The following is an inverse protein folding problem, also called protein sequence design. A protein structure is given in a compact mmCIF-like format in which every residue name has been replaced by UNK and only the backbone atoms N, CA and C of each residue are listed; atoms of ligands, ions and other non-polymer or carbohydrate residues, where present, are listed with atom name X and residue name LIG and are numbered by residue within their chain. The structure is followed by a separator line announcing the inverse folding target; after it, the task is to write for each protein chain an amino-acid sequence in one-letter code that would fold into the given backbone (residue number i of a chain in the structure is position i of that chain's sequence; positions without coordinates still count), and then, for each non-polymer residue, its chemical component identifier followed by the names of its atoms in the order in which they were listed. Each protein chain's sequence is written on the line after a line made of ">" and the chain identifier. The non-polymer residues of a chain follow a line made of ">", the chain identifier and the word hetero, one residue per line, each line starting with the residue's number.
data_IF_815529058446
#
_entry.id   IF_815529058446
#
_cell.length_a   1.000
_cell.length_b   1.000
_cell.length_c   1.000
_cell.angle_alpha   90.00
_cell.angle_beta   90.00
_cell.angle_gamma   90.00
#
_symmetry.space_group_name_H-M   'P 1'
#
loop_
_entity.id
_entity.type
_entity.pdbx_description
1 polymer ?
#
# COMPACT_ATOMS: atom_id res chain seq x y z
N UNK A 1 16.38 10.22 4.00
CA UNK A 1 15.19 9.86 4.43
C UNK A 1 15.10 8.54 3.33
N UNK A 2 14.89 7.38 4.31
CA UNK A 2 14.79 5.77 4.03
C UNK A 2 13.63 5.84 3.15
N UNK A 3 13.58 4.80 1.71
CA UNK A 3 12.59 4.50 0.47
C UNK A 3 12.15 2.91 1.04
N UNK A 4 11.27 3.18 0.88
CA UNK A 4 10.31 1.69 1.22
C UNK A 4 9.45 1.27 0.06
N UNK A 5 9.36 -0.15 -0.53
CA UNK A 5 8.70 -0.59 -1.08
C UNK A 5 7.84 -1.40 -0.68
N UNK A 6 6.65 -1.28 -0.88
CA UNK A 6 5.58 -2.24 -0.65
C UNK A 6 5.04 -2.83 -1.99
N UNK A 7 5.26 -4.41 -1.66
CA UNK A 7 4.54 -5.47 -2.65
C UNK A 7 3.51 -5.93 -1.78
N UNK A 8 2.60 -5.83 -2.68
CA UNK A 8 1.11 -6.63 -2.58
C UNK A 8 1.72 -7.93 -3.01
N UNK A 9 1.08 -8.94 -1.93
CA UNK A 9 1.29 -10.43 -2.18
C UNK A 9 0.21 -10.70 -2.92
N UNK A 10 0.58 -11.29 -4.37
CA UNK A 10 -0.17 -12.03 -5.76
C UNK A 10 -1.22 -12.94 -5.39
N UNK A 11 -0.64 -13.58 -4.47
CA UNK A 11 -1.78 -15.14 -4.36
C UNK A 11 -3.15 -14.11 -3.39
N UNK A 12 -3.23 -13.03 -2.80
CA UNK A 12 -4.11 -12.30 -1.64
C UNK A 12 -4.56 -11.02 -2.54
N UNK A 13 -4.45 -10.94 -3.82
CA UNK A 13 -4.83 -9.64 -4.50
C UNK A 13 -6.32 -10.03 -4.56
N UNK A 14 -6.90 -11.08 -4.65
CA UNK A 14 -8.58 -11.36 -4.39
C UNK A 14 -8.88 -11.13 -3.32
N UNK A 15 -8.30 -10.83 -2.26
CA UNK A 15 -8.94 -10.69 -0.64
C UNK A 15 -9.93 -9.34 -0.65
N UNK A 16 -11.16 -9.18 0.02
CA UNK A 16 -12.01 -8.21 -0.23
C UNK A 16 -11.21 -6.71 0.49
N UNK A 17 -10.23 -7.19 1.08
CA UNK A 17 -9.69 -5.66 1.65
C UNK A 17 -9.56 -4.79 0.48
N UNK A 18 -9.00 -5.68 -0.55
CA UNK A 18 -8.19 -4.53 -1.78
C UNK A 18 -9.37 -3.91 -2.48
N UNK A 19 -10.40 -4.37 -2.33
CA UNK A 19 -11.60 -3.33 -2.65
C UNK A 19 -11.43 -1.71 -2.21
N UNK A 20 -10.72 -1.99 -1.01
CA UNK A 20 -10.20 -0.29 -0.50
C UNK A 20 -9.21 -0.02 -1.41
N UNK A 21 -9.09 -0.13 -2.30
CA UNK A 21 -7.60 0.47 -2.90
C UNK A 21 -7.58 0.72 -4.38
N UNK A 22 -7.57 1.81 -4.84
CA UNK A 22 -7.32 2.30 -5.75
C UNK A 22 -6.23 1.57 -6.87
N UNK A 23 -5.04 0.76 -6.07
CA UNK A 23 -4.56 0.23 -6.84
C UNK A 23 -3.58 -1.24 -6.15
N UNK A 24 -3.42 -2.31 -7.25
CA UNK A 24 -2.73 -3.70 -6.85
C UNK A 24 -1.35 -4.31 -7.52
N UNK A 25 -0.38 -2.90 -7.67
CA UNK A 25 0.61 -2.74 -8.50
C UNK A 25 1.31 -2.38 -6.82
N UNK A 26 2.81 -2.57 -7.70
CA UNK A 26 3.98 -2.43 -5.83
C UNK A 26 4.47 -0.57 -5.99
N UNK A 27 4.34 -0.55 -5.08
CA UNK A 27 4.30 0.99 -4.78
C UNK A 27 6.03 1.23 -3.59
N UNK A 28 6.90 2.21 -4.46
CA UNK A 28 7.76 2.98 -3.32
C UNK A 28 7.52 4.18 -3.19
N UNK A 29 7.88 4.18 -1.76
CA UNK A 29 7.92 5.42 -1.20
C UNK A 29 8.60 5.88 0.15
N UNK A 30 8.82 7.27 -0.16
CA UNK A 30 9.85 7.90 1.08
C UNK A 30 9.53 7.89 2.33
N UNK A 31 9.70 7.13 3.52
CA UNK A 31 8.74 7.18 4.96
C UNK A 31 10.34 7.38 6.03
N UNK A 32 10.01 6.89 7.18
CA UNK A 32 10.39 7.11 8.21
C UNK A 32 11.13 5.77 9.09
N UNK A 33 9.86 4.88 8.38
CA UNK A 33 9.85 3.63 9.14
C UNK A 33 8.59 2.90 8.18
N UNK A 34 8.85 1.83 8.42
CA UNK A 34 7.69 0.77 7.82
C UNK A 34 6.14 1.16 8.01
N UNK A 35 6.27 1.38 9.36
CA UNK A 35 4.32 1.95 9.57
C UNK A 35 3.97 3.29 9.20
N UNK A 36 4.72 4.24 9.15
CA UNK A 36 4.59 5.37 8.24
C UNK A 36 4.74 5.11 6.43
N UNK A 37 5.55 4.07 6.41
CA UNK A 37 5.12 3.47 4.96
C UNK A 37 3.79 3.51 4.43
N UNK A 38 3.66 2.57 5.21
CA UNK A 38 1.90 1.77 4.86
C UNK A 38 0.69 2.64 5.37
N UNK A 39 0.90 3.75 6.22
CA UNK A 39 -0.20 4.72 6.84
C UNK A 39 -0.23 5.66 5.42
N UNK A 40 0.94 5.99 5.14
CA UNK A 40 0.93 7.04 3.69
C UNK A 40 0.40 6.58 2.37
N UNK A 41 0.57 4.80 2.22
CA UNK A 41 0.45 4.44 1.01
C UNK A 41 -1.01 4.82 0.95
N UNK A 42 -1.70 3.65 2.08
CA UNK A 42 -2.89 3.73 2.95
C UNK A 42 -3.71 5.25 2.59
N UNK A 43 -3.31 6.06 2.74
CA UNK A 43 -3.94 7.62 2.80
C UNK A 43 -4.03 7.58 0.86
N UNK A 44 -3.15 8.26 0.13
CA UNK A 44 -2.79 8.35 -0.89
C UNK A 44 -3.75 7.59 -1.78
N UNK A 45 -3.63 5.60 -1.05
CA UNK A 45 -4.22 4.45 -2.19
C UNK A 45 -5.55 4.38 -1.74
N UNK A 46 -6.23 5.21 -0.18
CA UNK A 46 -7.48 4.91 -0.07
C UNK A 46 -8.40 5.19 -1.44
N UNK A 47 -9.10 4.00 -1.54
CA UNK A 47 -10.43 4.36 -2.03
C UNK A 47 -11.79 4.46 -0.96
N UNK A 48 -12.12 6.21 -1.21
CA UNK A 48 -13.27 6.17 -0.14
C UNK A 48 -14.13 4.85 -0.31
N UNK A 49 -13.94 3.87 0.61
CA UNK A 49 -15.15 2.73 0.84
C UNK A 49 -16.13 3.06 0.72
N UNK A 50 -17.17 3.08 0.28
CA UNK A 50 -18.49 3.42 0.31
C UNK A 50 -19.13 2.60 1.03
N UNK A 51 -19.77 3.04 2.77
CA UNK A 51 -20.29 1.93 3.56
C UNK A 51 -20.92 0.91 3.24
N UNK A 52 -21.05 -0.36 2.96
CA UNK A 52 -21.35 -1.11 2.32
C UNK A 52 -22.92 -1.40 2.73
N UNK A 53 -24.13 -2.00 2.41
CA UNK A 53 -25.40 -2.44 3.54
C UNK A 53 -25.12 -2.50 4.59
N UNK A 54 -26.15 -1.86 5.81
CA UNK A 54 -25.99 -2.21 6.49
C UNK A 54 -25.64 -3.35 7.47
N UNK A 55 -24.50 -3.84 8.15
CA UNK A 55 -23.76 -5.30 8.32
C UNK A 55 -22.91 -5.49 7.57
N UNK A 56 -22.47 -4.93 6.63
CA UNK A 56 -21.56 -5.16 5.73
C UNK A 56 -20.15 -4.58 6.49
N UNK A 57 -19.31 -5.55 6.32
CA UNK A 57 -17.60 -5.03 7.16
C UNK A 57 -17.09 -4.20 6.39
N UNK A 58 -17.10 -2.71 6.49
CA UNK A 58 -16.33 -1.91 6.18
C UNK A 58 -14.47 -2.69 5.68
N UNK A 59 -14.23 -2.44 4.58
CA UNK A 59 -12.83 -3.40 4.26
C UNK A 59 -12.19 -2.53 4.47
N UNK A 60 -10.73 -2.56 5.67
CA UNK A 60 -9.60 -2.16 5.78
C UNK A 60 -8.82 -2.30 5.07
N UNK A 61 -7.35 -1.18 4.64
CA UNK A 61 -7.02 -0.28 3.65
C UNK A 61 -5.65 -1.84 3.71
N UNK A 62 -5.61 -2.58 2.50
CA UNK A 62 -4.57 -3.62 2.62
C UNK A 62 -3.24 -3.12 2.58
N UNK A 63 -3.22 -1.70 2.40
CA UNK A 63 -1.67 -1.64 2.61
C UNK A 63 -0.91 -1.33 4.22
N UNK A 64 -1.72 -1.11 4.98
CA UNK A 64 -1.35 -1.62 6.30
C UNK A 64 -1.33 -2.61 6.89
N UNK A 65 -2.18 -3.68 6.37
CA UNK A 65 -2.28 -5.08 6.73
C UNK A 65 -1.24 -5.55 6.55
N UNK A 66 0.26 -6.29 6.96
CA UNK A 66 1.23 -6.93 6.61
C UNK A 66 0.70 -8.53 6.13
N UNK A 67 -0.29 -8.79 6.75
CA UNK A 67 -0.67 -10.61 5.77
C UNK A 67 -1.03 -9.77 4.26
N UNK A 68 -1.22 -8.45 3.41
CA UNK A 68 -1.65 -9.02 2.33
C UNK A 68 -0.30 -8.17 1.46
N UNK A 69 0.42 -7.17 2.36
CA UNK A 69 1.37 -6.38 1.56
C UNK A 69 2.82 -6.68 2.69
N UNK A 70 3.81 -7.06 1.23
CA UNK A 70 5.10 -6.87 2.36
C UNK A 70 5.89 -5.62 2.17
N UNK A 71 6.89 -5.42 3.03
CA UNK A 71 7.59 -4.16 2.95
C UNK A 71 8.86 -4.71 2.81
N UNK A 72 9.69 -3.40 1.69
CA UNK A 72 11.40 -4.07 2.11
C UNK A 72 11.63 -2.50 1.98
N UNK A 73 12.88 -2.46 3.03
CA UNK A 73 13.53 -1.01 2.92
C UNK A 73 14.26 -0.95 2.04
N UNK A 74 14.36 -0.57 1.04
CA UNK A 74 15.60 0.27 0.25
C UNK A 74 16.82 0.48 0.49
N UNK A 75 18.10 0.17 -0.11
CA UNK A 75 19.10 1.07 0.08
C UNK A 75 19.29 2.09 -1.11
N UNK A 76 20.33 2.69 -1.05
CA UNK A 76 20.48 3.86 -2.02
C UNK A 76 20.83 3.47 -3.41
N UNK A 77 20.88 3.38 -4.69
CA UNK A 77 20.60 3.02 -6.03
C UNK A 77 19.80 1.55 -6.11
N UNK A 78 18.83 1.29 -5.44
CA UNK A 78 18.20 0.50 -5.77
C UNK A 78 17.03 0.57 -7.20
N UNK A 79 16.88 -0.40 -7.72
CA UNK A 79 16.88 -0.19 -9.41
C UNK A 79 14.90 0.34 -9.26
N UNK A 80 14.41 1.29 -10.04
CA UNK A 80 12.58 0.69 -9.81
C UNK A 80 12.36 -0.49 -10.64
N UNK A 81 11.24 -1.24 -10.19
CA UNK A 81 10.56 -2.24 -10.91
C UNK A 81 10.09 -1.58 -12.18
N UNK A 82 9.11 -2.75 -13.10
CA UNK A 82 8.25 -2.31 -14.42
C UNK A 82 7.18 -1.68 -14.07
N UNK A 83 6.23 -2.26 -12.68
CA UNK A 83 5.12 -1.91 -12.25
C UNK A 83 4.62 -1.06 -11.01
N UNK A 84 6.23 -0.49 -10.95
CA UNK A 84 6.74 0.17 -9.46
C UNK A 84 6.02 1.97 -9.65
N UNK A 85 5.04 2.38 -8.69
CA UNK A 85 4.87 3.52 -8.88
C UNK A 85 5.84 3.80 -7.82
N UNK A 86 5.82 5.61 -7.86
CA UNK A 86 6.79 6.48 -7.07
C UNK A 86 5.74 7.32 -6.43
N UNK A 87 5.34 7.05 -5.09
CA UNK A 87 4.46 7.95 -4.18
C UNK A 87 5.34 9.45 -3.83
N UNK A 88 5.26 10.14 -4.50
CA UNK A 88 6.13 11.44 -3.67
C UNK A 88 5.84 12.05 -2.43
N UNK A 89 6.64 11.89 -1.25
CA UNK A 89 6.23 12.43 0.18
C UNK A 89 5.01 13.68 -0.40
N UNK A 90 3.83 14.14 -0.28
CA UNK A 90 3.71 15.36 -0.84
C UNK A 90 4.25 16.44 0.33
N UNK A 91 4.51 17.39 -0.20
CA UNK A 91 5.35 18.52 -0.05
C UNK A 91 4.83 19.26 1.32
#
# INVERSE_FOLDING_TARGET
>A
MPSFRLVPLPSLLDDPDWRASTRQGIVRIVASDEEQARAKVSEVLATAAKPGKPGERVPTSPWEQPRLVGVIRLEDGEPFLEDEIFLAPEA
#
